data_IF_286010142258
#
_entry.id   IF_286010142258
#
_cell.length_a   1.000
_cell.length_b   1.000
_cell.length_c   1.000
_cell.angle_alpha   90.00
_cell.angle_beta   90.00
_cell.angle_gamma   90.00
#
_symmetry.space_group_name_H-M   'P 1'
#
loop_
_entity.id
_entity.type
_entity.pdbx_description
1 polymer ?
#
# COMPACT_ATOMS: atom_id res chain seq x y z
N UNK A 1 -9.05 -30.09 4.19
CA UNK A 1 -8.98 -27.81 3.61
C UNK A 1 -9.92 -28.23 2.33
N UNK A 2 -10.89 -27.14 2.64
CA UNK A 2 -11.30 -27.72 0.61
C UNK A 2 -10.76 -25.99 0.64
N UNK A 3 -10.04 -26.08 -0.57
CA UNK A 3 -9.15 -25.14 -1.03
C UNK A 3 -10.29 -24.13 -2.37
N UNK A 4 -10.56 -22.94 -1.37
CA UNK A 4 -11.27 -21.70 -2.33
C UNK A 4 -10.38 -21.52 -3.09
N UNK A 5 -10.22 -22.09 -4.85
CA UNK A 5 -9.95 -21.88 -6.07
C UNK A 5 -9.69 -20.46 -6.63
N UNK A 6 -11.17 -19.86 -6.19
CA UNK A 6 -11.69 -18.85 -6.41
C UNK A 6 -11.29 -17.78 -5.84
N UNK A 7 -10.53 -17.70 -4.45
CA UNK A 7 -9.87 -16.89 -3.53
C UNK A 7 -8.93 -15.62 -3.58
N UNK A 8 -7.42 -16.49 -4.88
CA UNK A 8 -6.92 -16.38 -4.94
C UNK A 8 -6.47 -15.75 -6.73
N UNK A 9 -6.85 -14.82 -6.65
CA UNK A 9 -6.42 -14.57 -8.17
C UNK A 9 -4.89 -14.15 -8.78
N UNK A 10 -4.16 -14.54 -9.64
CA UNK A 10 -2.89 -14.18 -10.17
C UNK A 10 -2.96 -13.09 -11.01
N UNK A 11 -2.34 -11.91 -10.45
CA UNK A 11 -1.96 -11.09 -10.97
C UNK A 11 -0.93 -9.85 -10.78
N UNK A 12 -0.55 -8.99 -11.60
CA UNK A 12 0.66 -8.22 -11.78
C UNK A 12 0.53 -6.94 -11.44
N UNK A 13 0.80 -6.39 -10.47
CA UNK A 13 0.84 -5.06 -9.88
C UNK A 13 1.51 -4.21 -11.50
N UNK A 14 1.71 -2.99 -11.80
CA UNK A 14 0.40 -2.06 -11.24
C UNK A 14 -1.00 -2.40 -12.05
N UNK A 15 -1.21 -3.44 -12.71
CA UNK A 15 -2.33 -3.83 -13.28
C UNK A 15 -3.22 -5.01 -12.44
N UNK A 16 -4.38 -4.64 -11.83
CA UNK A 16 -5.20 -5.61 -10.78
C UNK A 16 -6.75 -5.51 -11.96
N UNK A 17 -7.13 -7.59 -11.95
CA UNK A 17 -8.12 -7.57 -13.13
C UNK A 17 -9.26 -7.36 -12.04
N UNK A 18 -9.60 -6.06 -11.50
CA UNK A 18 -10.41 -5.61 -10.61
C UNK A 18 -11.52 -4.60 -11.17
N UNK A 19 -12.70 -4.24 -11.13
CA UNK A 19 -13.67 -3.04 -11.32
C UNK A 19 -13.29 -2.13 -10.14
N UNK A 20 -13.07 -0.75 -10.52
CA UNK A 20 -13.07 0.36 -9.94
C UNK A 20 -14.13 -0.05 -8.80
N UNK A 21 -13.57 0.53 -7.27
CA UNK A 21 -14.28 0.48 -5.88
C UNK A 21 -14.83 -0.77 -5.83
N UNK A 22 -14.05 -2.00 -6.31
CA UNK A 22 -15.14 -3.58 -5.95
C UNK A 22 -14.25 -3.56 -4.91
N UNK A 23 -13.69 -3.05 -4.30
CA UNK A 23 -13.35 -3.74 -2.58
C UNK A 23 -13.35 -2.22 -1.30
N UNK A 24 -14.20 -2.62 -0.23
CA UNK A 24 -14.16 -1.65 0.65
C UNK A 24 -12.92 -1.26 1.13
N UNK A 25 -11.98 -2.43 1.21
CA UNK A 25 -11.33 -2.69 1.94
C UNK A 25 -9.81 -2.95 1.18
N UNK A 26 -8.39 -2.21 0.99
CA UNK A 26 -7.61 -3.03 0.25
C UNK A 26 -5.88 -3.07 1.25
N UNK A 27 -5.72 -4.00 1.32
CA UNK A 27 -4.18 -4.59 2.46
C UNK A 27 -3.16 -5.08 1.48
N UNK A 28 -1.55 -3.67 1.78
CA UNK A 28 -0.80 -3.97 1.30
C UNK A 28 -0.05 -4.41 2.52
N UNK A 29 0.81 -5.44 2.70
CA UNK A 29 1.70 -5.71 4.00
C UNK A 29 2.68 -6.20 3.16
N UNK A 30 4.24 -6.35 3.76
CA UNK A 30 5.61 -6.36 3.59
C UNK A 30 5.86 -6.49 2.20
N UNK A 31 5.66 -5.42 1.26
CA UNK A 31 5.85 -5.21 0.00
C UNK A 31 6.33 -4.25 -0.72
N UNK A 32 5.43 -2.87 -0.84
CA UNK A 32 6.11 -1.79 -1.15
C UNK A 32 7.17 -1.29 -0.88
N UNK A 33 7.38 -0.53 0.52
CA UNK A 33 8.44 0.63 0.90
C UNK A 33 9.80 -0.60 1.08
N UNK A 34 9.25 -1.57 1.13
CA UNK A 34 10.31 -2.77 2.07
C UNK A 34 11.45 -2.55 0.60
N UNK A 35 10.73 -2.87 -0.77
CA UNK A 35 11.44 -3.44 -2.08
C UNK A 35 12.42 -1.66 -2.69
N UNK A 36 12.11 -0.70 -1.89
CA UNK A 36 12.58 0.79 -2.47
C UNK A 36 13.80 0.92 -2.96
N UNK A 37 14.64 -0.02 -2.68
CA UNK A 37 16.04 -0.40 -3.61
C UNK A 37 15.91 -1.11 -4.90
N UNK A 38 14.58 -1.82 -5.53
CA UNK A 38 14.32 -2.37 -6.52
C UNK A 38 13.11 -2.29 -6.92
N UNK A 39 12.06 -1.46 -6.27
CA UNK A 39 10.98 -0.51 -7.05
C UNK A 39 11.34 0.39 -7.27
N UNK A 40 11.26 1.44 -8.17
CA UNK A 40 11.13 3.04 -8.57
C UNK A 40 10.10 3.63 -7.96
N UNK A 41 10.28 5.02 -7.56
CA UNK A 41 9.51 5.54 -7.19
C UNK A 41 7.73 5.24 -7.87
N UNK A 42 8.15 5.30 -9.53
CA UNK A 42 6.97 5.18 -10.58
C UNK A 42 5.88 4.32 -9.99
N UNK A 43 6.99 3.07 -9.56
CA UNK A 43 5.90 2.25 -9.74
C UNK A 43 5.02 2.11 -8.50
N UNK A 44 5.82 2.84 -7.42
CA UNK A 44 5.06 2.69 -6.04
C UNK A 44 3.77 3.64 -6.68
N UNK A 45 4.00 4.67 -6.90
CA UNK A 45 2.44 5.78 -7.53
C UNK A 45 1.82 4.96 -8.09
N UNK A 46 2.38 4.17 -9.08
CA UNK A 46 1.08 3.27 -10.46
C UNK A 46 0.85 2.87 -9.49
N UNK A 47 1.40 1.55 -8.33
CA UNK A 47 0.52 0.47 -7.81
C UNK A 47 -0.36 1.10 -6.87
N UNK A 48 0.09 2.07 -6.22
CA UNK A 48 -0.35 2.72 -5.39
C UNK A 48 -2.16 3.36 -5.79
N UNK A 49 -1.84 4.32 -6.80
CA UNK A 49 -3.58 4.43 -7.83
C UNK A 49 -4.20 3.62 -8.26
N UNK A 50 -3.19 1.79 -8.74
CA UNK A 50 -4.23 0.87 -9.06
C UNK A 50 -5.12 0.13 -7.03
N UNK A 51 -4.21 0.60 -6.59
CA UNK A 51 -4.90 0.36 -5.20
C UNK A 51 -6.38 0.82 -4.86
N UNK A 52 -5.98 2.67 -5.30
CA UNK A 52 -6.99 3.25 -4.57
C UNK A 52 -8.18 3.11 -6.05
N UNK A 53 -7.81 2.24 -6.99
CA UNK A 53 -8.68 2.74 -7.86
C UNK A 53 -10.16 1.37 -7.60
N UNK A 54 -9.65 0.59 -6.96
CA UNK A 54 -9.90 -0.96 -6.93
C UNK A 54 -10.51 -0.62 -5.67
N UNK A 55 -10.11 0.31 -4.75
CA UNK A 55 -10.89 0.52 -3.56
C UNK A 55 -11.97 1.68 -3.14
N UNK A 56 -13.21 1.07 -2.55
CA UNK A 56 -13.91 2.53 -2.29
C UNK A 56 -13.49 3.64 -1.54
N UNK A 57 -12.99 2.50 -0.28
CA UNK A 57 -13.22 3.90 1.25
C UNK A 57 -11.61 3.58 1.89
N UNK A 58 -10.54 2.75 1.75
CA UNK A 58 -9.68 2.30 2.34
C UNK A 58 -9.01 1.60 2.00
N UNK A 59 -7.43 2.19 1.98
CA UNK A 59 -6.32 1.49 1.65
C UNK A 59 -5.43 1.60 2.62
N UNK A 60 -5.05 0.24 3.20
CA UNK A 60 -3.49 -0.10 4.40
C UNK A 60 -2.38 -0.37 3.52
N UNK A 61 -1.54 0.26 4.20
CA UNK A 61 0.14 0.24 3.54
C UNK A 61 0.95 -0.06 4.87
N UNK A 62 1.84 -1.52 5.00
CA UNK A 62 2.19 -1.62 5.81
C UNK A 62 3.77 -2.31 5.52
N UNK A 63 4.66 -1.93 5.56
CA UNK A 63 5.29 -1.01 7.39
C UNK A 63 5.69 0.20 6.24
N UNK A 64 5.65 1.40 6.67
CA UNK A 64 6.04 2.31 5.46
C UNK A 64 7.79 2.36 5.61
N UNK A 65 8.25 1.81 6.09
CA UNK A 65 9.94 1.54 6.35
C UNK A 65 10.39 0.45 5.37
N UNK A 66 11.29 0.96 4.94
CA UNK A 66 12.21 -0.16 4.14
C UNK A 66 13.27 -1.28 4.68
N UNK A 67 13.88 -2.05 4.77
CA UNK A 67 14.82 -3.26 4.95
C UNK A 67 15.76 -2.68 6.32
N UNK A 68 15.96 -1.12 6.28
CA UNK A 68 17.57 -0.84 6.95
C UNK A 68 16.43 -0.16 8.04
N UNK A 69 15.34 0.00 8.20
CA UNK A 69 14.53 0.21 9.57
C UNK A 69 14.14 1.89 9.01
N UNK A 70 14.33 2.52 7.85
CA UNK A 70 14.62 3.65 7.81
C UNK A 70 13.05 4.15 7.01
N UNK A 71 12.35 5.52 7.65
CA UNK A 71 11.23 5.84 7.05
C UNK A 71 11.14 6.00 5.48
N UNK A 72 10.66 5.85 4.85
CA UNK A 72 10.61 5.62 3.04
C UNK A 72 10.87 6.92 2.63
N UNK A 73 11.96 7.00 1.86
CA UNK A 73 12.33 8.18 1.60
C UNK A 73 11.69 9.32 0.89
N UNK A 74 10.51 8.85 -0.01
CA UNK A 74 9.56 9.73 -0.96
C UNK A 74 8.81 9.49 -0.58
N UNK A 75 8.33 9.10 1.02
CA UNK A 75 7.02 9.15 1.82
C UNK A 75 5.94 10.60 1.49
N UNK A 76 6.40 11.62 2.10
CA UNK A 76 6.04 13.06 1.81
C UNK A 76 5.90 13.11 0.48
N UNK A 77 6.64 12.94 -0.76
CA UNK A 77 6.10 13.27 -1.80
C UNK A 77 5.09 12.41 -2.47
N UNK A 78 5.38 11.06 -1.91
CA UNK A 78 3.93 10.09 -2.15
C UNK A 78 2.45 10.98 -1.51
N UNK A 79 2.53 10.85 -0.33
CA UNK A 79 1.90 11.53 0.66
C UNK A 79 0.68 12.95 -0.43
N UNK A 80 1.58 13.93 -0.80
CA UNK A 80 1.59 14.82 -1.46
C UNK A 80 0.70 14.41 -3.16
N UNK A 81 1.17 13.80 -3.30
CA UNK A 81 0.80 12.48 -5.00
C UNK A 81 -0.94 12.47 -4.45
N UNK A 82 -0.65 11.80 -3.44
CA UNK A 82 -2.24 11.14 -2.92
C UNK A 82 -3.04 12.50 -2.57
N UNK A 83 -2.80 13.18 -2.24
CA UNK A 83 -3.72 14.49 -1.49
C UNK A 83 -4.09 15.06 -3.24
N UNK A 84 -3.00 15.34 -4.09
CA UNK A 84 -3.24 15.83 -5.31
C UNK A 84 -4.63 15.35 -5.83
N UNK A 85 -4.61 13.62 -5.99
CA UNK A 85 -5.88 13.03 -6.15
C UNK A 85 -7.15 13.20 -5.39
N UNK A 86 -7.46 14.07 -4.27
CA UNK A 86 -8.57 13.63 -3.86
C UNK A 86 -8.76 13.11 -2.64
N UNK A 87 -7.82 12.50 -2.32
CA UNK A 87 -7.47 11.37 -0.93
C UNK A 87 -7.01 11.80 0.04
N UNK A 88 -7.16 11.57 1.60
CA UNK A 88 -6.39 11.79 2.95
C UNK A 88 -5.26 10.73 3.21
N UNK A 89 -4.14 11.12 4.03
CA UNK A 89 -3.60 9.80 4.63
C UNK A 89 -3.24 10.05 5.89
N UNK A 90 -2.90 9.09 6.92
CA UNK A 90 -2.23 9.46 7.90
C UNK A 90 -1.52 8.04 8.39
N UNK A 91 -0.54 8.51 8.82
CA UNK A 91 0.68 7.36 9.18
C UNK A 91 -0.17 7.37 10.59
N UNK A 92 -0.15 6.06 10.47
CA UNK A 92 -0.44 5.35 12.14
C UNK A 92 0.80 4.04 13.06
N UNK A 93 0.75 4.56 13.84
CA UNK A 93 1.42 3.64 14.88
C UNK A 93 0.78 2.20 14.89
N UNK A 94 1.25 1.35 14.60
CA UNK A 94 0.24 -0.19 15.28
C UNK A 94 1.16 -0.89 16.16
N UNK A 95 0.39 -2.00 16.76
CA UNK A 95 1.18 -2.31 17.78
C UNK A 95 2.19 -3.52 17.07
N UNK A 96 2.14 -3.85 16.05
CA UNK A 96 2.63 -4.79 15.62
C UNK A 96 4.13 -4.31 15.20
N UNK A 97 5.06 -5.01 15.83
CA UNK A 97 6.71 -4.40 15.82
C UNK A 97 7.60 -5.52 15.71
N UNK A 98 8.31 -5.77 14.31
CA UNK A 98 8.80 -6.63 13.82
C UNK A 98 10.30 -6.49 14.07
N UNK A 99 10.46 -5.71 13.91
CA UNK A 99 11.97 -4.77 14.04
C UNK A 99 11.76 -3.12 14.62
N UNK A 100 12.73 -3.05 15.30
CA UNK A 100 12.78 -1.50 16.05
C UNK A 100 12.35 -0.26 14.86
N UNK A 101 11.16 0.21 15.59
CA UNK A 101 10.98 1.34 14.48
C UNK A 101 10.26 1.24 13.27
N UNK A 102 9.66 -0.19 12.92
CA UNK A 102 9.21 -0.61 11.78
C UNK A 102 7.20 -0.41 12.04
N UNK A 103 7.04 -0.31 12.99
CA UNK A 103 5.84 -0.27 13.24
C UNK A 103 4.90 1.13 12.75
N UNK A 104 5.16 1.77 12.06
CA UNK A 104 3.87 2.53 11.07
C UNK A 104 3.47 1.70 9.74
N UNK A 105 2.10 2.43 10.15
CA UNK A 105 1.34 2.21 8.41
C UNK A 105 0.84 3.17 7.97
N UNK A 106 0.60 2.95 6.56
CA UNK A 106 0.26 4.18 6.09
C UNK A 106 -1.24 4.06 5.77
N UNK A 107 -2.63 5.21 6.36
CA UNK A 107 -3.70 4.87 5.56
C UNK A 107 -4.17 6.04 5.24
N UNK A 108 -4.56 5.33 3.68
CA UNK A 108 -5.31 6.51 2.86
C UNK A 108 -6.83 5.78 2.54
N UNK A 109 -7.51 7.41 2.56
CA UNK A 109 -9.00 6.79 2.94
C UNK A 109 -9.31 8.51 2.19
N UNK A 110 -10.37 8.31 1.67
CA UNK A 110 -11.40 9.26 0.97
C UNK A 110 -12.58 9.91 1.20
#
# INVERSE_FOLDING_TARGET
MKRNKNRYIPAVLPTLPFDDKQFDLTLSANFLFLYEDKLDYEFHLQTIKELMRVTKDEVRIFPTTNFACERYKYLDKLIRDIHSLGWMTEEIKVPYEFQKNTNTMLKIMR
#
